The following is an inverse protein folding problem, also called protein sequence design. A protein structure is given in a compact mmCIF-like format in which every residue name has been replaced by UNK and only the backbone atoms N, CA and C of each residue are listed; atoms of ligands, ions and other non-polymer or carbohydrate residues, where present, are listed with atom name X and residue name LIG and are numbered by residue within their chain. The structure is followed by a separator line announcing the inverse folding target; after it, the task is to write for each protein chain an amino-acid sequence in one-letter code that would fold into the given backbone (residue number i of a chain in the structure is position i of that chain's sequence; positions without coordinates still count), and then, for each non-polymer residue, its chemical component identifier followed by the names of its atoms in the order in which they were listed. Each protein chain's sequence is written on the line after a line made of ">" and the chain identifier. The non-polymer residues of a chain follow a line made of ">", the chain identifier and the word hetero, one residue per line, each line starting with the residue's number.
data_IF_629434590610
#
_entry.id   IF_629434590610
#
_cell.length_a   1.000
_cell.length_b   1.000
_cell.length_c   1.000
_cell.angle_alpha   90.00
_cell.angle_beta   90.00
_cell.angle_gamma   90.00
#
_symmetry.space_group_name_H-M   'P 1'
#
loop_
_entity.id
_entity.type
_entity.pdbx_description
1 polymer ?
#
# COMPACT_ATOMS: atom_id res chain seq x y z
N UNK A 1 39.27 -17.92 6.62
CA UNK A 1 38.01 -17.55 7.17
C UNK A 1 37.52 -17.06 5.45
N UNK A 2 36.33 -17.52 4.91
CA UNK A 2 36.87 -17.13 3.65
C UNK A 2 35.40 -15.87 3.37
N UNK A 3 35.86 -14.56 3.21
CA UNK A 3 34.91 -13.54 3.50
C UNK A 3 33.57 -13.65 2.17
N UNK A 4 32.39 -13.66 3.02
CA UNK A 4 31.11 -14.00 2.43
C UNK A 4 30.22 -12.62 2.96
N UNK A 5 31.06 -11.24 3.18
CA UNK A 5 29.98 -10.02 2.49
C UNK A 5 30.71 -9.30 1.77
N UNK A 6 29.65 -8.95 0.73
CA UNK A 6 29.66 -8.25 -0.60
C UNK A 6 29.25 -6.44 0.54
N UNK A 7 30.65 -5.91 0.66
CA UNK A 7 30.07 -4.56 0.76
C UNK A 7 30.19 -3.49 -0.46
N UNK A 8 29.03 -4.02 -1.42
CA UNK A 8 29.10 -3.01 -2.43
C UNK A 8 28.13 -2.36 -2.24
N UNK A 9 28.65 -0.39 -1.75
CA UNK A 9 27.50 0.25 -1.99
C UNK A 9 26.84 0.52 -2.46
N UNK A 10 25.51 0.42 -2.63
CA UNK A 10 24.34 0.83 -3.31
C UNK A 10 24.46 2.17 -3.96
N UNK A 11 25.38 2.10 -5.43
CA UNK A 11 25.93 3.22 -5.81
C UNK A 11 24.74 4.26 -6.46
N UNK A 12 23.09 4.04 -6.66
CA UNK A 12 22.16 4.03 -6.84
C UNK A 12 21.31 4.71 -6.17
N UNK A 13 20.67 6.15 -6.17
CA UNK A 13 19.73 6.75 -5.42
C UNK A 13 18.52 5.72 -5.90
N UNK A 14 17.50 5.65 -4.60
CA UNK A 14 16.73 4.45 -4.58
C UNK A 14 15.72 5.27 -5.21
N UNK A 15 15.29 5.82 -6.13
CA UNK A 15 14.19 6.67 -7.15
C UNK A 15 12.67 5.91 -6.59
N UNK A 16 12.88 4.49 -6.91
CA UNK A 16 11.35 4.24 -6.67
C UNK A 16 10.92 3.80 -5.49
N UNK A 17 11.98 3.59 -4.48
CA UNK A 17 11.60 3.19 -2.91
C UNK A 17 11.15 4.92 -2.44
N UNK A 18 11.53 5.75 -2.68
CA UNK A 18 11.12 7.67 -2.37
C UNK A 18 9.70 7.56 -3.54
N UNK A 19 9.98 6.82 -4.58
CA UNK A 19 8.11 7.42 -5.14
C UNK A 19 7.13 6.36 -4.42
N UNK A 20 7.75 5.05 -4.01
CA UNK A 20 6.32 4.61 -3.44
C UNK A 20 6.13 5.03 -2.33
N UNK A 21 7.08 5.94 -1.04
CA UNK A 21 7.04 6.72 0.15
C UNK A 21 5.85 7.54 -0.23
N UNK A 22 6.13 8.44 -1.11
CA UNK A 22 5.38 9.73 -1.49
C UNK A 22 3.74 9.07 -1.81
N UNK A 23 3.70 8.45 -3.13
CA UNK A 23 3.08 7.66 -3.13
C UNK A 23 1.61 6.67 -1.91
N UNK A 24 2.46 6.25 -0.99
CA UNK A 24 1.87 5.71 0.46
C UNK A 24 1.10 6.80 1.14
N UNK A 25 2.05 8.09 1.05
CA UNK A 25 1.85 8.61 2.31
C UNK A 25 1.00 10.31 1.59
N UNK A 26 0.38 10.32 0.13
CA UNK A 26 -0.50 11.14 -0.60
C UNK A 26 -1.67 10.20 -0.08
N UNK A 27 -1.78 8.76 -0.18
CA UNK A 27 -2.71 8.13 -0.28
C UNK A 27 -3.21 8.13 1.37
N UNK A 28 -2.14 8.28 2.38
CA UNK A 28 -2.56 8.02 4.07
C UNK A 28 -2.99 9.79 4.46
N UNK A 29 -2.63 10.65 3.92
CA UNK A 29 -3.03 12.38 4.21
C UNK A 29 -4.28 12.18 3.21
N UNK A 30 -4.99 11.58 2.14
CA UNK A 30 -6.35 11.44 1.91
C UNK A 30 -7.22 10.64 2.74
N UNK A 31 -6.93 9.63 3.24
CA UNK A 31 -7.56 8.67 4.39
C UNK A 31 -8.18 9.65 5.09
N UNK A 32 -6.79 10.25 6.04
CA UNK A 32 -7.14 10.69 7.39
C UNK A 32 -8.07 12.14 6.98
N UNK A 33 -8.05 12.78 5.50
CA UNK A 33 -9.16 13.62 5.29
C UNK A 33 -10.14 13.52 5.22
N UNK A 34 -10.71 12.19 5.12
CA UNK A 34 -11.99 11.72 4.92
C UNK A 34 -12.68 11.69 6.58
N UNK A 35 -12.28 11.29 7.90
CA UNK A 35 -12.81 11.56 8.99
C UNK A 35 -13.92 10.07 8.67
N UNK A 36 -15.08 10.98 8.96
CA UNK A 36 -15.89 9.35 9.18
C UNK A 36 -16.39 8.37 8.45
N UNK A 37 -16.01 9.19 6.87
CA UNK A 37 -16.04 8.38 5.86
C UNK A 37 -15.19 7.21 5.39
N UNK A 38 -13.91 7.74 6.35
CA UNK A 38 -12.80 6.81 6.29
C UNK A 38 -13.45 5.07 5.85
N UNK A 39 -14.16 4.30 7.35
CA UNK A 39 -14.54 3.22 6.52
C UNK A 39 -14.92 2.88 5.64
N UNK A 40 -16.28 3.63 4.87
CA UNK A 40 -16.52 3.71 3.56
C UNK A 40 -15.72 3.34 2.28
N UNK A 41 -14.50 4.35 2.38
CA UNK A 41 -13.63 4.18 1.57
C UNK A 41 -12.38 3.06 1.45
N UNK A 42 -12.62 2.41 2.60
CA UNK A 42 -11.74 1.00 2.97
C UNK A 42 -12.64 0.23 2.44
N UNK A 43 -13.94 0.05 2.76
CA UNK A 43 -14.74 -0.87 2.03
C UNK A 43 -14.83 -1.23 0.49
N UNK A 44 -14.79 0.17 0.06
CA UNK A 44 -15.29 0.59 -1.53
C UNK A 44 -13.48 -0.17 -2.21
N UNK A 45 -12.69 0.70 -1.37
CA UNK A 45 -11.33 0.00 -2.18
C UNK A 45 -10.35 -0.40 -2.04
N UNK A 46 -10.80 -1.36 -0.58
CA UNK A 46 -9.82 -2.52 -0.21
C UNK A 46 -10.05 -3.73 -0.62
N UNK A 47 -9.53 -4.44 -0.91
CA UNK A 47 -9.41 -5.52 -1.38
C UNK A 47 -10.07 -6.79 0.04
N UNK A 48 -10.89 -7.47 -0.23
CA UNK A 48 -11.37 -8.12 1.50
C UNK A 48 -10.92 -9.60 0.51
N UNK A 49 -10.15 -10.46 1.36
CA UNK A 49 -10.09 -12.11 1.04
C UNK A 49 -11.16 -12.76 1.35
N UNK A 50 -11.99 -12.64 1.98
CA UNK A 50 -13.57 -13.35 1.97
C UNK A 50 -13.91 -12.66 0.44
N UNK A 51 -14.00 -11.51 0.20
CA UNK A 51 -15.00 -11.46 -1.19
C UNK A 51 -14.25 -12.20 -2.62
N UNK A 52 -13.35 -12.40 -2.36
CA UNK A 52 -11.93 -12.84 -3.50
C UNK A 52 -12.17 -14.52 -3.52
N UNK A 53 -12.24 -14.67 -2.24
CA UNK A 53 -12.36 -16.50 -2.33
C UNK A 53 -13.96 -17.32 -2.33
N UNK A 54 -14.99 -16.47 -2.11
CA UNK A 54 -15.81 -17.12 -2.27
C UNK A 54 -16.61 -16.05 -3.81
N UNK A 55 -16.18 -15.41 -4.43
CA UNK A 55 -16.24 -14.61 -5.47
C UNK A 55 -17.63 -13.78 -5.27
N UNK A 56 -17.72 -13.14 -3.90
CA UNK A 56 -19.21 -12.08 -4.10
C UNK A 56 -18.72 -11.12 -3.60
N UNK A 57 -19.64 -9.85 -3.65
CA UNK A 57 -19.69 -8.37 -3.08
C UNK A 57 -20.15 -8.38 -1.77
N UNK A 58 -19.37 -8.51 -1.02
CA UNK A 58 -20.45 -8.20 0.69
C UNK A 58 -20.81 -6.77 0.97
N UNK A 59 -20.09 -5.32 0.31
CA UNK A 59 -20.34 -3.98 0.31
C UNK A 59 -20.72 -3.62 -1.08
N UNK A 60 -21.41 -4.10 -1.90
CA UNK A 60 -21.38 -3.07 -3.22
C UNK A 60 -21.36 -1.60 -3.34
N UNK A 61 -20.89 -1.10 -3.33
CA UNK A 61 -20.62 0.27 -4.08
C UNK A 61 -21.20 0.98 -4.86
N UNK A 62 -22.51 0.33 -5.91
CA UNK A 62 -23.62 0.80 -6.71
C UNK A 62 -24.59 1.45 -5.88
#
# INVERSE_FOLDING_TARGET
>A
MFPIYDDVPTKKFPLITVALIVLNSIVYLYQVSLGERFAEFIYSMGLLPFEITHHIDLFPSG
#
